data_IF_001717462961
#
_entry.id   IF_001717462961
#
_cell.length_a   1.000
_cell.length_b   1.000
_cell.length_c   1.000
_cell.angle_alpha   90.00
_cell.angle_beta   90.00
_cell.angle_gamma   90.00
#
_symmetry.space_group_name_H-M   'P 1'
#
loop_
_entity.id
_entity.type
_entity.pdbx_description
1 polymer ?
#
# COMPACT_ATOMS: atom_id res chain seq x y z
N UNK A 1 -16.72 -5.14 6.86
CA UNK A 1 -15.16 -4.95 6.76
C UNK A 1 -14.47 -6.02 7.96
N UNK A 2 -13.30 -5.98 7.66
CA UNK A 2 -12.23 -7.04 8.42
C UNK A 2 -11.08 -6.11 9.06
N UNK A 3 -10.21 -6.38 9.57
CA UNK A 3 -9.43 -5.72 10.60
C UNK A 3 -7.63 -5.73 9.80
N UNK A 4 -6.96 -4.59 10.22
CA UNK A 4 -5.61 -4.38 10.28
C UNK A 4 -5.07 -4.45 11.10
N UNK A 5 -4.35 -5.53 11.43
CA UNK A 5 -4.29 -6.26 12.67
C UNK A 5 -2.32 -6.25 12.57
N UNK A 6 -1.60 -5.76 13.45
CA UNK A 6 0.25 -5.94 13.74
C UNK A 6 0.00 -7.48 14.42
N UNK A 7 0.95 -7.83 14.23
CA UNK A 7 1.27 -9.28 15.32
C UNK A 7 2.54 -10.00 15.11
N UNK A 8 2.86 -10.34 16.47
CA UNK A 8 4.28 -11.24 16.62
C UNK A 8 4.09 -12.59 17.42
N UNK A 9 4.94 -13.06 18.13
CA UNK A 9 4.95 -14.05 18.80
C UNK A 9 4.03 -14.00 19.77
N UNK A 10 3.54 -12.87 20.39
CA UNK A 10 2.87 -12.54 21.43
C UNK A 10 1.17 -12.75 21.16
N UNK A 11 0.94 -13.04 19.91
CA UNK A 11 -0.41 -13.15 20.03
C UNK A 11 -0.79 -15.05 19.42
N UNK A 12 0.38 -16.11 20.27
CA UNK A 12 0.27 -16.88 20.46
C UNK A 12 0.34 -17.56 19.11
N UNK A 13 -0.64 -18.99 19.37
CA UNK A 13 -1.32 -19.42 17.95
C UNK A 13 -2.84 -19.42 17.42
N UNK A 14 -2.69 -19.20 16.30
CA UNK A 14 -3.92 -18.24 15.95
C UNK A 14 -4.44 -19.50 15.44
N UNK A 15 -5.60 -19.43 15.30
CA UNK A 15 -6.65 -20.14 14.65
C UNK A 15 -7.14 -19.60 13.64
N UNK A 16 -6.41 -19.56 12.02
CA UNK A 16 -5.71 -19.20 11.12
C UNK A 16 -7.13 -18.93 10.24
N UNK A 17 -8.38 -20.14 10.14
CA UNK A 17 -9.42 -20.70 9.20
C UNK A 17 -10.18 -19.70 9.60
N UNK A 18 -10.70 -18.90 11.45
CA UNK A 18 -11.56 -18.73 11.50
C UNK A 18 -10.85 -16.90 11.26
N UNK A 19 -9.72 -16.75 11.66
CA UNK A 19 -8.99 -15.30 11.63
C UNK A 19 -8.68 -14.59 10.15
N UNK A 20 -8.94 -16.22 8.87
CA UNK A 20 -9.09 -15.19 7.96
C UNK A 20 -10.40 -14.44 7.15
N UNK A 21 -10.99 -14.95 7.78
CA UNK A 21 -12.58 -14.25 7.20
C UNK A 21 -12.96 -12.65 8.30
N UNK A 22 -11.39 -12.66 9.04
CA UNK A 22 -11.73 -10.97 9.98
C UNK A 22 -10.67 -10.38 9.24
N UNK A 23 -9.92 -10.74 8.64
CA UNK A 23 -8.29 -9.88 8.15
C UNK A 23 -8.51 -9.20 6.75
N UNK A 24 -8.52 -7.68 7.03
CA UNK A 24 -8.32 -7.43 5.43
C UNK A 24 -6.89 -7.15 5.28
N UNK A 25 -6.04 -6.54 6.14
CA UNK A 25 -4.25 -6.84 6.28
C UNK A 25 -3.68 -7.04 7.51
N UNK A 26 -2.34 -7.68 7.51
CA UNK A 26 -1.65 -8.50 8.51
C UNK A 26 -0.19 -7.89 8.71
N UNK A 27 0.37 -6.79 9.65
CA UNK A 27 1.85 -6.51 9.65
C UNK A 27 2.44 -7.34 10.63
N UNK A 28 3.22 -8.45 10.28
CA UNK A 28 3.83 -9.21 10.93
C UNK A 28 5.50 -8.92 11.25
N UNK A 29 5.39 -9.38 12.77
CA UNK A 29 7.14 -8.98 12.94
C UNK A 29 8.34 -10.14 12.87
N UNK A 30 9.06 -9.59 12.43
CA UNK A 30 10.57 -9.95 11.77
C UNK A 30 11.51 -10.31 12.78
N UNK A 31 11.83 -9.19 13.25
CA UNK A 31 12.65 -9.02 14.36
C UNK A 31 12.69 -7.99 15.21
N UNK A 32 13.04 -8.62 16.39
CA UNK A 32 13.74 -6.98 17.48
C UNK A 32 15.14 -6.84 17.42
N UNK A 33 15.95 -6.06 16.75
CA UNK A 33 17.18 -5.98 16.67
C UNK A 33 17.32 -7.03 15.81
N UNK A 34 18.91 -6.91 15.56
CA UNK A 34 19.77 -7.91 14.54
C UNK A 34 19.73 -9.43 15.65
N UNK A 35 19.67 -9.54 16.61
CA UNK A 35 19.70 -10.47 17.90
C UNK A 35 18.84 -11.06 17.89
N UNK A 36 17.46 -10.65 17.69
CA UNK A 36 16.32 -11.78 17.92
C UNK A 36 15.74 -11.91 16.57
N UNK A 37 15.12 -12.97 16.19
CA UNK A 37 14.58 -13.33 14.88
C UNK A 37 12.87 -13.70 15.77
N UNK A 38 11.96 -13.26 15.26
CA UNK A 38 10.52 -13.67 15.52
C UNK A 38 10.39 -14.91 15.14
N UNK A 39 10.06 -16.54 16.48
CA UNK A 39 10.50 -17.11 16.23
C UNK A 39 9.06 -17.67 15.61
N UNK A 40 7.65 -17.11 15.10
CA UNK A 40 6.63 -17.55 14.64
C UNK A 40 6.22 -17.21 13.16
N UNK A 41 6.80 -15.60 12.85
CA UNK A 41 6.91 -15.31 11.63
C UNK A 41 7.27 -16.09 10.84
N UNK A 42 7.60 -16.98 10.52
CA UNK A 42 7.79 -17.94 9.36
C UNK A 42 6.30 -18.51 9.08
N UNK A 43 5.74 -19.18 10.33
CA UNK A 43 4.71 -19.86 10.69
C UNK A 43 3.32 -19.17 10.50
N UNK A 44 3.13 -18.40 10.53
CA UNK A 44 2.49 -17.13 10.17
C UNK A 44 2.57 -16.86 8.95
N UNK A 45 3.33 -16.42 8.03
CA UNK A 45 3.58 -15.92 6.68
C UNK A 45 3.29 -17.30 5.77
N UNK A 46 3.41 -18.67 6.46
CA UNK A 46 3.07 -19.80 5.69
C UNK A 46 1.24 -19.79 5.63
N UNK A 47 1.19 -19.65 6.88
CA UNK A 47 -0.53 -19.76 7.49
C UNK A 47 -0.92 -18.54 6.54
N UNK A 48 -0.92 -17.20 6.43
CA UNK A 48 -1.55 -16.20 5.81
C UNK A 48 -1.39 -16.47 4.46
N UNK A 49 -0.26 -16.98 3.48
CA UNK A 49 -0.49 -17.46 2.47
C UNK A 49 -0.93 -18.69 1.54
N UNK A 50 -1.18 -19.18 2.53
CA UNK A 50 -2.46 -20.64 2.59
C UNK A 50 -3.54 -19.99 2.44
N UNK A 51 -4.06 -19.06 2.74
CA UNK A 51 -5.29 -18.50 3.52
C UNK A 51 -5.34 -17.06 2.54
N UNK A 52 -4.79 -16.28 1.47
CA UNK A 52 -4.44 -15.39 0.60
C UNK A 52 -4.57 -14.40 1.48
N UNK A 53 -4.20 -14.08 2.58
CA UNK A 53 -4.28 -12.87 3.78
C UNK A 53 -3.11 -11.98 3.59
N UNK A 54 -3.22 -10.81 2.73
CA UNK A 54 -2.42 -9.83 2.16
C UNK A 54 -1.45 -9.54 3.19
N UNK A 55 -0.41 -9.40 3.26
CA UNK A 55 0.58 -8.71 4.88
C UNK A 55 1.92 -8.10 4.41
N UNK A 56 2.18 -7.18 5.18
CA UNK A 56 3.48 -6.61 5.92
C UNK A 56 4.77 -7.45 6.65
N UNK A 57 5.70 -6.51 6.24
CA UNK A 57 6.94 -6.73 7.33
C UNK A 57 7.11 -5.57 8.58
N UNK A 58 7.59 -6.38 9.98
CA UNK A 58 8.03 -4.66 10.73
C UNK A 58 9.05 -5.53 11.36
N UNK A 59 9.78 -4.45 12.12
CA UNK A 59 11.07 -4.79 12.68
C UNK A 59 11.10 -3.53 13.75
N UNK A 60 11.08 -4.45 14.90
CA UNK A 60 11.48 -3.55 16.01
C UNK A 60 13.02 -2.76 15.94
N UNK A 61 13.18 -1.68 15.79
CA UNK A 61 14.63 -1.46 16.01
C UNK A 61 15.08 -1.17 17.00
N UNK A 62 17.09 -1.93 16.77
CA UNK A 62 17.74 -1.45 17.94
C UNK A 62 18.98 -0.76 17.72
N UNK A 63 19.21 -0.38 16.75
CA UNK A 63 20.42 0.00 15.58
C UNK A 63 20.84 1.25 16.93
N UNK A 64 22.28 1.46 17.04
CA UNK A 64 23.18 2.44 17.96
C UNK A 64 24.14 3.00 17.04
N UNK A 65 24.44 3.14 15.49
CA UNK A 65 24.71 3.82 14.90
C UNK A 65 23.84 3.54 13.20
N UNK A 66 24.43 4.94 12.24
CA UNK A 66 23.93 4.74 11.15
C UNK A 66 24.58 3.09 10.70
N UNK A 67 25.87 3.08 10.44
CA UNK A 67 26.27 1.42 10.00
C UNK A 67 25.59 0.88 10.73
N UNK A 68 24.85 0.47 11.53
CA UNK A 68 24.16 -0.64 12.72
C UNK A 68 23.08 -1.11 11.86
N UNK A 69 22.20 0.31 12.31
CA UNK A 69 20.72 1.03 11.13
C UNK A 69 20.79 -0.13 9.83
N UNK A 70 21.82 0.04 9.01
CA UNK A 70 21.90 -0.53 7.82
C UNK A 70 22.40 -2.26 7.81
N UNK A 71 22.95 -2.44 9.01
CA UNK A 71 23.44 -3.85 9.10
C UNK A 71 21.76 -4.82 9.73
N UNK A 72 21.15 -3.98 10.06
CA UNK A 72 19.51 -4.38 10.82
C UNK A 72 18.49 -4.45 9.81
N UNK A 73 18.87 -3.78 9.20
CA UNK A 73 17.78 -3.31 7.78
C UNK A 73 17.96 -4.49 6.86
N UNK A 74 19.71 -5.19 6.66
CA UNK A 74 19.87 -6.04 6.03
C UNK A 74 19.36 -7.82 6.44
N UNK A 75 19.67 -7.69 8.03
CA UNK A 75 19.23 -8.50 8.31
C UNK A 75 17.40 -8.77 8.43
N UNK A 76 16.78 -7.36 8.72
CA UNK A 76 15.49 -7.30 8.66
C UNK A 76 14.82 -7.82 7.00
N UNK A 77 15.76 -7.59 5.40
CA UNK A 77 15.19 -7.60 4.36
C UNK A 77 15.17 -9.67 4.22
N UNK A 78 16.60 -9.71 4.56
CA UNK A 78 17.01 -11.14 4.56
C UNK A 78 16.33 -12.74 5.32
N UNK A 79 15.46 -11.82 6.66
CA UNK A 79 14.93 -12.43 7.55
C UNK A 79 13.55 -12.26 7.08
N UNK A 80 12.84 -11.18 6.39
CA UNK A 80 11.69 -11.72 5.79
C UNK A 80 11.12 -12.17 4.41
N UNK A 81 10.10 -12.49 4.56
CA UNK A 81 8.99 -13.09 3.14
C UNK A 81 9.23 -11.82 2.23
N UNK A 82 8.97 -12.40 1.14
CA UNK A 82 9.78 -10.88 0.21
C UNK A 82 7.91 -10.89 -0.76
N UNK A 83 7.11 -11.73 -0.39
CA UNK A 83 5.93 -11.58 -0.73
C UNK A 83 5.07 -10.52 0.51
N UNK A 84 5.96 -9.88 0.83
CA UNK A 84 5.18 -8.71 2.01
C UNK A 84 5.01 -7.82 0.73
N UNK A 85 4.02 -6.84 1.10
CA UNK A 85 3.85 -5.62 0.32
C UNK A 85 4.08 -4.48 0.70
N UNK A 86 5.04 -4.19 2.31
CA UNK A 86 5.24 -3.22 2.78
C UNK A 86 6.56 -3.81 4.06
N UNK A 87 6.86 -2.89 4.29
CA UNK A 87 8.55 -3.51 4.93
C UNK A 87 8.34 -1.89 5.94
N UNK A 88 7.98 -2.00 7.25
CA UNK A 88 8.64 -1.05 8.59
C UNK A 88 9.46 -0.97 9.40
N UNK A 89 10.02 0.12 9.37
CA UNK A 89 10.77 0.58 10.43
C UNK A 89 9.72 1.23 11.85
N UNK A 90 9.97 -0.01 12.96
CA UNK A 90 9.34 0.07 14.40
C UNK A 90 10.47 0.97 14.96
N UNK A 91 10.04 1.85 15.39
CA UNK A 91 11.09 3.13 16.12
C UNK A 91 10.19 3.42 17.78
N UNK A 92 10.19 3.05 18.98
CA UNK A 92 9.53 2.89 19.98
C UNK A 92 10.98 3.57 20.92
N UNK A 93 12.37 2.96 21.03
CA UNK A 93 13.17 3.33 22.02
C UNK A 93 14.27 3.86 21.13
N UNK A 94 15.13 4.68 22.58
CA UNK A 94 16.34 5.92 21.81
C UNK A 94 17.63 4.84 22.19
N UNK A 95 18.08 4.14 21.04
CA UNK A 95 19.00 3.37 21.15
C UNK A 95 20.30 3.92 20.50
N UNK A 96 20.32 5.61 19.75
CA UNK A 96 20.98 6.55 19.47
C UNK A 96 21.14 7.85 19.55
N UNK A 97 21.45 8.81 19.19
CA UNK A 97 21.73 9.69 19.79
C UNK A 97 20.45 10.57 18.88
N UNK A 98 20.93 10.18 17.34
CA UNK A 98 19.83 10.60 16.12
C UNK A 98 19.67 9.78 15.79
N UNK A 99 18.10 9.61 16.53
CA UNK A 99 17.61 8.69 15.97
C UNK A 99 16.76 8.44 14.26
N UNK A 100 16.57 9.99 14.26
CA UNK A 100 16.29 10.25 12.89
C UNK A 100 17.68 9.67 11.50
N UNK A 101 18.52 9.99 12.05
CA UNK A 101 19.68 9.55 11.06
C UNK A 101 19.55 8.10 11.38
N UNK A 102 19.96 7.48 11.91
CA UNK A 102 19.20 5.92 11.92
C UNK A 102 18.09 5.40 11.52
N UNK A 103 17.12 5.86 11.37
CA UNK A 103 15.54 5.28 10.95
C UNK A 103 15.90 5.94 9.07
N UNK A 104 16.37 6.95 9.15
CA UNK A 104 16.42 7.10 7.45
C UNK A 104 17.41 6.26 6.67
N UNK A 105 18.86 6.17 7.47
CA UNK A 105 19.59 5.15 7.01
C UNK A 105 19.13 3.36 7.11
N UNK A 106 18.35 2.62 7.50
CA UNK A 106 17.43 1.60 7.93
C UNK A 106 16.82 1.83 6.61
N UNK A 107 15.76 2.60 6.69
CA UNK A 107 14.98 2.85 5.50
C UNK A 107 15.61 2.79 4.25
N UNK A 108 16.82 3.81 3.97
CA UNK A 108 17.10 3.92 2.62
C UNK A 108 17.85 2.45 2.26
N UNK A 109 18.62 1.56 3.34
CA UNK A 109 19.00 0.41 3.57
C UNK A 109 17.91 -1.03 2.63
N UNK A 110 17.07 -0.79 3.15
CA UNK A 110 16.03 -1.51 2.35
C UNK A 110 15.26 -0.98 0.84
N UNK A 111 15.24 0.14 0.53
CA UNK A 111 15.66 0.59 -0.80
C UNK A 111 16.32 0.11 -1.70
N UNK A 112 17.45 0.35 -1.17
CA UNK A 112 18.65 -0.05 -1.88
C UNK A 112 18.45 -1.45 -2.51
N UNK A 113 18.03 -2.37 -1.23
CA UNK A 113 18.23 -3.89 -1.20
C UNK A 113 16.66 -4.33 -2.18
N UNK A 114 15.55 -3.10 -2.15
CA UNK A 114 14.39 -3.41 -3.04
C UNK A 114 13.20 -3.39 -2.88
N UNK A 115 13.23 -2.79 -1.58
CA UNK A 115 11.64 -2.61 -0.82
C UNK A 115 11.61 -1.27 -1.86
N UNK A 116 10.02 -1.71 -2.48
CA UNK A 116 9.24 -0.45 -3.08
C UNK A 116 8.58 -0.01 -2.30
N UNK A 117 7.48 -0.16 -0.98
CA UNK A 117 6.95 0.52 0.14
C UNK A 117 7.27 0.25 1.58
N UNK A 118 8.23 1.27 2.00
CA UNK A 118 9.13 1.19 3.30
C UNK A 118 7.90 2.47 4.07
N UNK A 119 7.82 2.10 5.41
CA UNK A 119 6.87 2.85 6.24
C UNK A 119 7.61 2.65 7.88
N UNK A 120 7.13 3.99 8.21
CA UNK A 120 7.70 4.03 9.73
C UNK A 120 6.70 4.28 10.64
N UNK A 121 6.72 3.25 11.37
CA UNK A 121 6.03 3.12 12.81
C UNK A 121 6.70 4.10 13.84
N UNK A 122 6.29 4.96 14.75
CA UNK A 122 7.05 5.75 15.78
C UNK A 122 5.70 5.84 16.87
N UNK A 123 6.24 5.47 18.08
CA UNK A 123 5.26 5.61 19.17
C UNK A 123 5.24 6.73 19.45
N UNK A 124 3.69 7.61 19.76
CA UNK A 124 3.16 9.17 19.56
C UNK A 124 4.30 10.03 20.27
N UNK A 125 4.86 9.54 21.35
CA UNK A 125 5.76 10.28 22.35
C UNK A 125 6.97 10.86 22.21
N UNK A 126 7.66 9.73 20.68
CA UNK A 126 8.70 10.06 20.66
C UNK A 126 8.75 10.38 19.04
N UNK A 127 7.80 10.94 18.34
CA UNK A 127 7.86 11.34 17.48
C UNK A 127 8.61 12.81 16.92
N UNK A 128 8.05 13.82 17.82
CA UNK A 128 8.77 15.13 18.09
C UNK A 128 10.31 15.33 18.76
N UNK A 129 10.36 14.56 20.26
CA UNK A 129 12.10 14.21 20.22
C UNK A 129 12.99 13.86 19.57
N UNK A 130 12.29 12.71 18.49
CA UNK A 130 13.13 12.17 17.23
C UNK A 130 13.47 12.86 16.14
N UNK A 131 12.50 13.87 15.84
CA UNK A 131 12.36 14.91 14.70
C UNK A 131 12.01 13.64 13.41
N UNK A 132 11.25 12.80 13.83
CA UNK A 132 10.53 12.05 12.40
C UNK A 132 9.81 12.29 11.37
N UNK A 133 9.30 14.09 12.14
CA UNK A 133 8.80 14.41 11.07
C UNK A 133 9.80 14.81 9.48
N UNK A 134 10.67 14.36 9.55
CA UNK A 134 11.77 14.16 8.33
C UNK A 134 12.79 13.03 8.07
N UNK A 135 11.59 11.98 8.19
CA UNK A 135 12.10 10.80 8.09
C UNK A 135 11.29 10.80 6.59
N UNK A 136 12.32 9.92 5.30
CA UNK A 136 11.46 9.77 4.18
C UNK A 136 10.70 8.64 3.59
N UNK A 137 9.78 8.33 4.66
CA UNK A 137 8.54 6.99 4.29
C UNK A 137 7.66 7.04 3.51
N UNK A 138 7.36 5.91 2.73
CA UNK A 138 6.33 6.08 1.72
C UNK A 138 4.80 6.12 2.50
N UNK A 139 4.96 6.03 3.65
CA UNK A 139 3.68 5.92 4.53
C UNK A 139 4.08 5.96 6.19
N UNK A 140 3.66 6.15 7.30
CA UNK A 140 3.45 6.82 8.47
C UNK A 140 2.42 6.03 9.27
N UNK A 141 3.24 5.17 10.57
CA UNK A 141 2.11 4.46 11.09
C UNK A 141 2.10 5.25 12.53
N UNK A 142 0.89 5.38 13.68
CA UNK A 142 1.29 5.92 14.56
C UNK A 142 0.41 5.44 15.76
N UNK A 143 0.58 5.38 16.53
CA UNK A 143 -0.35 4.59 17.81
C UNK A 143 -1.29 6.00 18.66
N UNK A 144 -1.79 5.99 18.90
CA UNK A 144 -2.51 6.78 19.76
C UNK A 144 -3.65 5.97 20.68
N UNK A 145 -3.85 5.53 21.78
CA UNK A 145 -4.93 4.86 22.76
C UNK A 145 -5.66 5.53 23.05
N UNK A 146 -7.23 5.57 23.68
CA UNK A 146 -8.25 6.57 24.47
C UNK A 146 -8.64 7.41 23.50
N UNK A 147 -9.40 7.10 21.79
CA UNK A 147 -9.90 7.50 21.08
C UNK A 147 -9.58 9.14 20.22
N UNK A 148 -8.72 9.70 21.28
CA UNK A 148 -7.95 10.60 19.86
C UNK A 148 -6.99 10.05 19.27
N UNK A 149 -6.96 10.58 17.50
CA UNK A 149 -6.38 10.42 16.60
C UNK A 149 -5.22 11.17 17.27
N UNK A 150 -4.22 10.25 16.14
CA UNK A 150 -2.88 10.75 16.38
C UNK A 150 -2.58 12.14 16.37
N UNK A 151 -1.73 13.22 16.81
CA UNK A 151 -1.64 14.33 17.03
C UNK A 151 -0.56 14.48 15.75
N UNK A 152 -0.09 14.26 14.95
CA UNK A 152 0.53 14.37 13.74
C UNK A 152 0.46 13.19 12.53
N UNK A 153 0.35 13.88 11.17
CA UNK A 153 0.12 13.11 10.01
C UNK A 153 0.64 11.69 9.84
N UNK A 154 -0.36 10.47 9.59
CA UNK A 154 0.20 9.26 9.08
C UNK A 154 -1.14 9.02 8.63
N UNK A 155 -0.24 7.64 7.92
CA UNK A 155 -1.28 7.37 7.06
C UNK A 155 -2.18 5.67 7.43
N UNK A 156 -1.45 5.45 8.81
CA UNK A 156 -1.94 4.48 9.54
C UNK A 156 -2.16 4.67 11.15
N UNK A 157 -3.02 4.72 11.65
CA UNK A 157 -3.48 5.11 13.00
C UNK A 157 -3.46 3.43 13.82
N UNK A 158 -2.57 2.91 14.90
CA UNK A 158 -2.61 1.92 16.17
C UNK A 158 -4.04 2.70 17.11
N UNK A 159 -5.13 2.25 17.07
CA UNK A 159 -6.14 2.46 18.05
C UNK A 159 -6.91 2.11 19.06
N UNK A 160 -5.54 0.83 19.26
CA UNK A 160 -6.17 0.15 20.36
C UNK A 160 -5.11 -0.83 20.16
N UNK A 161 -3.87 -1.65 21.41
CA UNK A 161 -3.56 -2.36 21.70
C UNK A 161 -4.22 -3.55 22.87
N UNK A 162 -5.34 -3.56 22.80
CA UNK A 162 -6.24 -4.46 23.62
C UNK A 162 -7.98 -4.65 23.28
N UNK A 163 -7.18 -4.70 21.24
CA UNK A 163 -8.61 -5.09 20.79
C UNK A 163 -8.45 -6.74 20.78
N UNK A 164 -9.74 -7.67 20.18
CA UNK A 164 -10.35 -8.72 19.99
C UNK A 164 -10.95 -9.27 18.87
N UNK A 165 -9.79 -10.29 18.33
CA UNK A 165 -10.39 -10.34 16.60
C UNK A 165 -10.65 -11.93 16.48
N UNK A 166 -11.56 -12.43 16.07
CA UNK A 166 -12.10 -14.01 16.33
C UNK A 166 -10.90 -14.72 15.43
N UNK A 167 -10.80 -15.89 16.01
CA UNK A 167 -9.38 -16.34 15.66
C UNK A 167 -8.29 -15.91 16.38
N UNK A 168 -7.54 -14.60 16.43
CA UNK A 168 -6.54 -13.99 17.58
C UNK A 168 -6.69 -13.98 18.85
N UNK A 169 -7.92 -13.31 18.94
CA UNK A 169 -7.89 -13.00 20.52
C UNK A 169 -7.68 -11.45 20.75
N UNK A 170 -6.65 -11.10 22.04
CA UNK A 170 -5.97 -9.92 22.08
C UNK A 170 -5.38 -9.42 21.01
N UNK A 171 -5.14 -8.35 20.44
CA UNK A 171 -4.19 -7.68 19.66
C UNK A 171 -4.63 -6.41 19.18
N UNK A 172 -3.56 -6.00 18.65
CA UNK A 172 -3.44 -4.39 17.97
C UNK A 172 -4.45 -4.26 16.81
N UNK A 173 -4.82 -3.16 16.74
CA UNK A 173 -5.74 -2.84 16.17
C UNK A 173 -5.10 -1.36 15.38
N UNK A 174 -5.78 -0.92 13.88
CA UNK A 174 -5.10 0.15 13.09
C UNK A 174 -6.44 0.16 11.85
N UNK A 175 -6.48 1.50 11.85
CA UNK A 175 -7.27 2.12 10.68
C UNK A 175 -6.32 3.21 9.88
N UNK A 176 -6.97 3.10 8.64
CA UNK A 176 -6.61 4.10 7.45
C UNK A 176 -7.07 5.49 7.75
N UNK A 177 -6.32 6.33 8.23
CA UNK A 177 -6.90 7.22 8.32
C UNK A 177 -5.81 9.06 7.31
N UNK A 178 -4.68 8.48 6.70
CA UNK A 178 -4.33 9.20 5.75
C UNK A 178 -4.72 9.17 4.30
N UNK A 179 -3.70 9.05 3.23
CA UNK A 179 -3.52 9.23 1.71
C UNK A 179 -3.93 7.82 1.34
N UNK A 180 -3.20 6.79 2.12
CA UNK A 180 -3.09 5.12 1.59
C UNK A 180 -4.07 4.42 1.65
N UNK A 181 -5.10 4.41 0.53
CA UNK A 181 -5.96 3.10 0.64
C UNK A 181 -5.68 1.54 0.80
N UNK A 182 -6.64 1.22 1.30
CA UNK A 182 -6.21 -0.48 1.90
C UNK A 182 -5.40 -1.34 0.51
N UNK A 183 -6.24 -1.14 -0.77
CA UNK A 183 -5.66 -1.81 -1.57
C UNK A 183 -4.09 -0.89 -2.09
N UNK A 184 -3.74 0.10 -1.78
CA UNK A 184 -2.17 0.40 -1.61
C UNK A 184 -1.35 -0.18 -1.13
N UNK A 185 -1.95 -0.82 0.34
CA UNK A 185 -1.38 -1.84 1.07
C UNK A 185 -0.84 -3.60 1.11
N UNK A 186 -2.46 -3.53 0.21
CA UNK A 186 -2.70 -4.91 0.37
C UNK A 186 -2.16 -5.47 -0.89
N UNK A 187 -1.86 -4.94 -2.23
CA UNK A 187 -1.61 -4.96 -3.54
C UNK A 187 -2.50 -5.90 -4.33
N UNK A 188 -3.99 -6.42 -3.45
CA UNK A 188 -5.01 -6.75 -4.03
C UNK A 188 -5.38 -5.91 -5.44
N UNK A 189 -5.16 -5.72 -5.94
CA UNK A 189 -6.15 -5.49 -7.45
C UNK A 189 -7.17 -6.14 -7.06
N UNK A 190 -7.88 -5.57 -6.73
CA UNK A 190 -9.50 -5.55 -6.35
C UNK A 190 -9.98 -6.62 -7.13
N UNK A 191 -10.37 -8.10 -6.91
CA UNK A 191 -11.21 -8.57 -7.97
C UNK A 191 -12.03 -8.14 -8.56
N UNK A 192 -11.77 -7.27 -9.34
CA UNK A 192 -13.20 -6.23 -9.88
C UNK A 192 -14.33 -6.67 -9.09
N UNK A 193 -14.43 -5.93 -8.73
CA UNK A 193 -15.99 -5.83 -8.08
C UNK A 193 -16.91 -6.73 -9.04
N UNK A 194 -17.56 -7.64 -8.66
CA UNK A 194 -19.17 -7.75 -9.63
C UNK A 194 -19.70 -7.05 -8.63
N UNK A 195 -19.64 -5.69 -9.46
CA UNK A 195 -20.52 -4.43 -9.40
C UNK A 195 -21.56 -5.43 -10.81
N UNK A 196 -22.54 -6.12 -10.30
CA UNK A 196 -23.42 -6.07 -11.60
C UNK A 196 -24.10 -4.94 -12.03
N UNK A 197 -23.31 -4.97 -12.67
CA UNK A 197 -23.33 -4.03 -14.10
C UNK A 197 -23.44 -4.66 -15.40
N UNK A 198 -23.93 -5.20 -15.90
CA UNK A 198 -24.80 -5.57 -17.54
C UNK A 198 -23.14 -5.15 -18.12
N UNK A 199 -22.68 -6.39 -19.15
CA UNK A 199 -22.15 -6.52 -20.43
C UNK A 199 -21.09 -5.64 -20.82
N UNK A 200 -20.53 -6.10 -21.87
CA UNK A 200 -19.03 -5.83 -22.01
C UNK A 200 -19.72 -4.11 -22.83
N UNK A 201 -18.64 -3.22 -22.69
CA UNK A 201 -18.71 -1.92 -23.00
C UNK A 201 -17.97 -1.30 -23.94
N UNK A 202 -17.82 -0.33 -24.45
CA UNK A 202 -17.15 0.62 -25.23
C UNK A 202 -16.81 1.71 -24.77
N UNK A 203 -15.96 2.63 -24.98
CA UNK A 203 -15.86 3.96 -24.17
C UNK A 203 -16.04 5.23 -25.61
N UNK A 204 -16.43 6.31 -25.78
CA UNK A 204 -16.58 7.37 -27.04
C UNK A 204 -16.09 9.09 -26.42
N UNK A 205 -14.73 9.36 -26.47
CA UNK A 205 -14.70 10.51 -26.40
C UNK A 205 -15.07 11.52 -26.87
N UNK A 206 -15.49 12.97 -26.18
CA UNK A 206 -15.71 14.24 -26.73
C UNK A 206 -14.74 14.16 -27.79
N UNK A 207 -15.57 14.86 -28.81
CA UNK A 207 -14.68 15.96 -29.93
C UNK A 207 -13.27 16.00 -29.14
N UNK A 208 -12.18 15.92 -30.19
CA UNK A 208 -11.48 17.14 -29.63
C UNK A 208 -10.46 17.47 -31.36
N UNK A 209 -9.63 18.45 -31.56
CA UNK A 209 -9.30 18.72 -32.95
C UNK A 209 -7.89 17.84 -33.16
N UNK A 210 -8.34 17.69 -34.33
CA UNK A 210 -7.89 17.02 -35.58
C UNK A 210 -6.13 16.83 -35.09
N UNK A 211 -5.62 17.93 -34.32
CA UNK A 211 -3.92 18.10 -34.30
C UNK A 211 -4.21 17.23 -32.83
N UNK A 212 -4.61 16.76 -32.43
CA UNK A 212 -4.78 16.08 -31.22
C UNK A 212 -4.42 14.60 -30.95
N UNK A 213 -4.94 14.46 -32.43
CA UNK A 213 -4.62 12.65 -32.65
C UNK A 213 -3.56 11.88 -32.32
N UNK A 214 -2.19 12.03 -32.62
CA UNK A 214 -1.23 11.38 -32.42
C UNK A 214 -0.67 11.24 -30.77
N UNK A 215 -1.49 12.33 -30.55
CA UNK A 215 -1.27 12.26 -28.89
C UNK A 215 -2.29 11.23 -27.87
N UNK A 216 -3.76 11.11 -28.67
CA UNK A 216 -4.38 9.71 -28.53
C UNK A 216 -3.96 8.76 -29.12
N UNK A 217 -2.80 8.68 -30.27
CA UNK A 217 -2.66 7.30 -30.55
C UNK A 217 -1.53 6.71 -29.52
N UNK A 218 -0.88 7.72 -29.02
CA UNK A 218 0.44 7.66 -28.56
C UNK A 218 -0.12 6.83 -26.69
N UNK A 219 -1.62 7.69 -26.30
CA UNK A 219 -2.04 7.43 -25.21
C UNK A 219 -2.73 5.89 -25.07
N UNK A 220 -3.70 5.30 -26.57
CA UNK A 220 -3.77 4.41 -27.00
C UNK A 220 -2.74 3.32 -26.80
N UNK A 221 -1.92 3.35 -27.45
CA UNK A 221 -0.16 2.51 -27.63
C UNK A 221 0.36 1.86 -26.27
N UNK A 222 0.73 2.94 -25.57
CA UNK A 222 0.99 2.97 -23.89
C UNK A 222 0.56 2.38 -23.40
N UNK A 223 -1.14 1.81 -23.26
CA UNK A 223 -2.07 1.80 -22.20
C UNK A 223 -2.47 0.27 -23.03
N UNK A 224 -2.08 -0.39 -24.10
CA UNK A 224 -2.78 -1.38 -24.91
C UNK A 224 -4.17 -1.19 -25.50
N UNK A 225 -4.94 0.09 -25.39
CA UNK A 225 -6.22 0.45 -25.58
C UNK A 225 -6.53 0.18 -27.15
N UNK A 226 -7.42 -1.06 -27.48
CA UNK A 226 -8.08 -1.11 -28.50
C UNK A 226 -9.08 -0.70 -29.67
N UNK A 227 -8.86 0.04 -30.36
CA UNK A 227 -9.78 1.04 -30.87
C UNK A 227 -9.47 1.45 -32.38
N UNK A 228 -10.26 2.68 -32.62
CA UNK A 228 -10.44 3.85 -33.17
C UNK A 228 -10.59 5.18 -33.06
N UNK A 229 -9.55 5.84 -33.83
CA UNK A 229 -9.62 7.36 -34.02
C UNK A 229 -10.23 7.87 -35.35
N UNK A 230 -11.34 8.38 -34.68
CA UNK A 230 -12.06 8.81 -36.20
C UNK A 230 -12.53 10.31 -36.17
N UNK A 231 -11.91 10.70 -37.17
CA UNK A 231 -12.04 12.39 -37.15
C UNK A 231 -13.01 12.33 -38.37
N UNK A 232 -13.70 13.30 -38.23
CA UNK A 232 -14.92 14.13 -39.33
C UNK A 232 -13.49 15.75 -39.88
N UNK A 233 -13.25 15.51 -41.26
CA UNK A 233 -12.59 16.30 -41.79
C UNK A 233 -12.87 17.93 -42.05
N UNK A 234 -14.61 17.78 -41.88
CA UNK A 234 -15.44 18.88 -42.37
C UNK A 234 -15.34 19.54 -41.10
N UNK A 235 -15.61 19.11 -40.01
CA UNK A 235 -15.86 19.90 -38.29
C UNK A 235 -14.19 19.92 -37.80
N UNK A 236 -13.24 19.42 -38.50
CA UNK A 236 -11.63 19.79 -37.94
C UNK A 236 -12.00 18.61 -36.45
N UNK A 237 -12.90 18.29 -36.33
CA UNK A 237 -13.10 17.26 -34.93
C UNK A 237 -12.63 15.76 -35.42
N UNK A 238 -11.83 15.35 -33.99
CA UNK A 238 -11.97 13.67 -34.17
C UNK A 238 -12.45 13.51 -32.58
N UNK A 239 -12.78 11.91 -32.52
CA UNK A 239 -12.77 11.06 -31.32
C UNK A 239 -12.36 10.38 -31.31
N UNK A 240 -12.07 9.26 -30.42
CA UNK A 240 -11.72 8.18 -29.76
C UNK A 240 -13.16 6.98 -29.56
N UNK A 241 -12.70 6.40 -29.87
CA UNK A 241 -13.75 5.07 -29.74
C UNK A 241 -13.01 3.67 -29.53
N UNK A 242 -13.18 3.30 -28.26
CA UNK A 242 -12.99 1.69 -28.21
C UNK A 242 -13.26 0.57 -28.84
N UNK A 243 -13.14 -0.33 -29.14
CA UNK A 243 -13.66 -1.88 -28.74
C UNK A 243 -14.29 -2.24 -27.55
N UNK A 244 -15.35 -3.10 -27.83
CA UNK A 244 -16.12 -3.53 -26.36
C UNK A 244 -14.95 -4.35 -25.81
N UNK A 245 -14.78 -4.14 -24.84
CA UNK A 245 -13.40 -4.17 -23.78
C UNK A 245 -13.96 -4.29 -22.12
N UNK A 246 -13.41 -5.11 -21.46
CA UNK A 246 -13.78 -4.98 -19.90
C UNK A 246 -13.72 -3.74 -19.16
N UNK A 247 -13.86 -3.25 -18.15
CA UNK A 247 -14.03 -2.38 -17.40
C UNK A 247 -12.83 -2.40 -17.41
N UNK A 248 -12.04 -2.85 -16.15
CA UNK A 248 -10.61 -2.60 -15.93
C UNK A 248 -9.35 -2.51 -16.99
N UNK A 249 -9.98 -2.41 -18.75
CA UNK A 249 -9.36 -2.13 -20.11
C UNK A 249 -9.72 -0.68 -20.50
N UNK A 250 -10.73 -0.37 -20.27
CA UNK A 250 -11.21 1.07 -20.60
C UNK A 250 -10.90 2.40 -19.21
N UNK A 251 -10.93 1.26 -18.47
CA UNK A 251 -10.32 2.44 -16.80
C UNK A 251 -9.23 3.24 -17.07
N UNK A 252 -7.85 2.47 -17.70
CA UNK A 252 -6.87 2.71 -18.53
C UNK A 252 -6.84 3.86 -19.46
N UNK A 253 -7.76 4.09 -19.98
CA UNK A 253 -7.53 5.18 -21.11
C UNK A 253 -8.49 5.87 -20.75
N UNK A 254 -9.83 5.98 -19.80
CA UNK A 254 -10.34 7.06 -19.19
C UNK A 254 -9.95 7.36 -18.14
N UNK A 255 -8.88 6.68 -17.24
CA UNK A 255 -8.06 7.39 -16.07
C UNK A 255 -6.73 8.68 -16.60
N UNK A 256 -6.64 8.24 -18.14
CA UNK A 256 -5.75 9.43 -18.78
C UNK A 256 -6.52 10.52 -19.31
N UNK A 257 -7.99 10.34 -19.70
CA UNK A 257 -8.33 11.70 -19.97
C UNK A 257 -8.96 12.45 -18.72
N UNK A 258 -8.91 12.08 -17.60
CA UNK A 258 -9.40 12.56 -16.34
C UNK A 258 -8.21 13.25 -15.90
N UNK A 259 -6.79 12.71 -16.00
CA UNK A 259 -5.60 13.11 -15.34
C UNK A 259 -4.65 13.84 -16.59
N UNK A 260 -4.58 14.30 -17.49
CA UNK A 260 -4.70 14.69 -18.76
C UNK A 260 -4.02 15.86 -18.71
N UNK A 261 -2.46 15.97 -18.59
CA UNK A 261 -2.01 17.65 -17.88
C UNK A 261 -2.56 18.77 -18.54
N UNK A 262 -3.03 18.60 -19.77
CA UNK A 262 -3.63 20.19 -20.89
C UNK A 262 -5.34 20.03 -20.56
N UNK A 263 -6.01 19.36 -19.18
CA UNK A 263 -7.32 19.39 -19.16
C UNK A 263 -7.77 18.25 -19.21
N UNK A 264 -9.20 17.57 -18.08
CA UNK A 264 -9.50 16.67 -18.68
C UNK A 264 -10.73 16.53 -19.84
N UNK A 265 -10.37 15.60 -20.42
CA UNK A 265 -11.42 14.87 -21.42
C UNK A 265 -12.74 14.50 -21.03
N UNK A 266 -13.92 14.95 -21.80
CA UNK A 266 -15.02 14.27 -21.45
C UNK A 266 -14.87 13.36 -22.44
N UNK A 267 -15.63 11.73 -22.11
CA UNK A 267 -16.44 10.79 -22.95
C UNK A 267 -17.55 9.86 -21.86
N UNK A 268 -18.08 9.27 -22.65
CA UNK A 268 -19.32 8.45 -22.35
C UNK A 268 -18.43 6.86 -22.78
N UNK A 269 -19.64 5.91 -21.67
CA UNK A 269 -19.30 4.64 -21.95
C UNK A 269 -20.81 3.94 -22.42
N UNK A 270 -20.95 3.49 -23.30
CA UNK A 270 -21.68 2.52 -24.03
C UNK A 270 -21.94 1.34 -24.15
N UNK A 271 -22.88 0.72 -23.56
CA UNK A 271 -23.65 -1.19 -23.55
C UNK A 271 -23.67 -1.24 -25.04
N UNK A 272 -22.89 -2.48 -25.34
CA UNK A 272 -23.25 -2.70 -26.72
C UNK A 272 -24.63 -4.28 -26.07
#
# INVERSE_FOLDING_TARGET
>A
MGYIVDMSKWNGNPDWDTAAKHLDFVIARVQDGSNYVDPVYKSYVAAMKARNIPFGNYAFCRFVSENDARIEARDFWNRGDKSATVWVADVEVKTMNDMRAGAQAFIDELRRLGAQKVGLYVGHHMYAPFGMANVKADFVWIPRYGGNKPAYPCDIWQYTETGNVPGIGKCDLNELIGSKPLSWFTEVNQPEQNVSNGGYQYVKSGGFGVSLIPEVLNAMAERGTKGQVISDPSTGTAYLQTEVLPNAELDKITWWMDTRPEGKWFYEYFKK
#
